data_IF_399536773072
#
_entry.id   IF_399536773072
#
_cell.length_a   1.000
_cell.length_b   1.000
_cell.length_c   1.000
_cell.angle_alpha   90.00
_cell.angle_beta   90.00
_cell.angle_gamma   90.00
#
_symmetry.space_group_name_H-M   'P 1'
#
loop_
_entity.id
_entity.type
_entity.pdbx_description
1 polymer ?
#
# COMPACT_ATOMS: atom_id res chain seq x y z
N UNK A 1 6.30 15.08 17.94
CA UNK A 1 5.34 16.24 18.17
C UNK A 1 5.35 17.17 17.54
N UNK A 2 5.35 17.68 16.61
CA UNK A 2 5.68 18.82 15.39
C UNK A 2 4.26 18.70 14.66
N UNK A 3 3.75 17.33 14.03
CA UNK A 3 2.73 16.80 13.21
C UNK A 3 1.38 16.28 13.99
N UNK A 4 1.80 16.62 15.69
CA UNK A 4 0.52 15.82 16.07
C UNK A 4 -0.50 16.74 15.90
N UNK A 5 0.08 18.59 16.50
CA UNK A 5 -1.15 19.42 16.93
C UNK A 5 -1.99 19.92 15.29
N UNK A 6 -0.85 19.71 14.41
CA UNK A 6 -1.72 19.77 13.16
C UNK A 6 -2.63 18.99 12.34
N UNK A 7 -2.11 17.83 12.64
CA UNK A 7 -2.99 16.53 12.11
C UNK A 7 -4.68 17.01 12.93
N UNK A 8 -4.80 17.07 14.51
CA UNK A 8 -5.79 17.37 15.60
C UNK A 8 -6.61 18.13 14.93
N UNK A 9 -5.71 19.55 14.31
CA UNK A 9 -6.36 20.70 13.95
C UNK A 9 -7.46 20.52 12.68
N UNK A 10 -6.67 19.31 12.05
CA UNK A 10 -7.24 18.60 10.47
C UNK A 10 -8.68 18.08 10.84
N UNK A 11 -8.29 17.54 12.18
CA UNK A 11 -9.36 16.15 12.02
C UNK A 11 -10.92 16.99 12.96
N UNK A 12 -10.26 17.47 13.83
CA UNK A 12 -11.13 19.33 14.15
C UNK A 12 -12.09 19.74 13.58
N UNK A 13 -11.51 19.95 12.21
CA UNK A 13 -12.04 20.61 11.16
C UNK A 13 -13.07 19.49 10.44
N UNK A 14 -13.18 18.61 10.72
CA UNK A 14 -14.02 17.09 9.80
C UNK A 14 -12.94 16.32 9.07
N UNK A 15 -11.84 16.57 8.79
CA UNK A 15 -11.18 15.71 8.06
C UNK A 15 -10.59 14.49 8.06
N UNK A 16 -10.77 13.46 7.62
CA UNK A 16 -9.69 12.61 7.67
C UNK A 16 -8.76 12.45 7.29
N UNK A 17 -7.62 11.66 7.27
CA UNK A 17 -5.93 11.76 7.22
C UNK A 17 -6.30 10.36 6.44
N UNK A 18 -5.47 10.42 4.71
CA UNK A 18 -4.81 9.64 4.30
C UNK A 18 -3.13 9.79 3.82
N UNK A 19 -2.20 8.60 4.06
CA UNK A 19 -1.28 8.67 4.03
C UNK A 19 -1.06 7.32 2.97
N UNK A 20 -0.44 7.93 1.79
CA UNK A 20 0.31 6.75 0.38
C UNK A 20 1.18 5.91 1.06
N UNK A 21 1.70 5.67 1.91
CA UNK A 21 2.92 5.76 2.55
C UNK A 21 2.40 4.17 3.97
N UNK A 22 2.37 2.95 3.34
CA UNK A 22 2.12 2.45 4.31
C UNK A 22 3.05 2.15 6.08
N UNK A 23 4.07 2.07 5.83
CA UNK A 23 4.76 2.90 7.56
C UNK A 23 4.46 3.84 8.11
N UNK A 24 3.92 4.91 7.23
CA UNK A 24 3.75 6.25 7.88
C UNK A 24 1.71 6.04 8.81
N UNK A 25 1.78 5.18 7.74
CA UNK A 25 0.08 5.27 8.73
C UNK A 25 0.27 4.01 9.61
N UNK A 26 1.03 3.13 9.41
CA UNK A 26 1.52 2.03 10.79
C UNK A 26 1.79 3.07 11.75
N UNK A 27 2.60 3.97 11.90
CA UNK A 27 3.55 4.66 13.22
C UNK A 27 1.72 5.06 13.73
N UNK A 28 1.36 6.16 12.95
CA UNK A 28 -0.15 6.47 13.83
C UNK A 28 -1.02 5.56 14.57
N UNK A 29 -1.28 4.77 13.22
CA UNK A 29 -2.16 3.67 14.33
C UNK A 29 -1.99 2.66 14.99
N UNK A 30 -0.84 2.56 15.08
CA UNK A 30 -0.29 1.97 16.09
C UNK A 30 0.56 1.76 16.83
N UNK A 31 2.22 2.41 16.40
CA UNK A 31 3.48 2.32 16.93
C UNK A 31 2.80 3.60 17.96
N UNK A 32 3.20 5.09 17.96
CA UNK A 32 2.87 5.56 18.37
C UNK A 32 1.84 5.49 19.49
N UNK A 33 0.68 5.09 19.25
CA UNK A 33 -0.69 5.09 20.21
C UNK A 33 0.02 4.07 21.31
N UNK A 34 0.96 2.79 20.83
CA UNK A 34 1.55 1.70 21.78
C UNK A 34 2.64 2.14 22.87
N UNK A 35 2.97 3.49 22.58
CA UNK A 35 4.39 4.04 22.89
C UNK A 35 3.65 5.22 23.94
N UNK A 36 2.93 5.95 23.13
CA UNK A 36 1.80 6.77 24.09
C UNK A 36 0.13 6.39 24.43
N UNK A 37 0.16 5.75 25.37
CA UNK A 37 -0.82 5.23 25.22
C UNK A 37 -2.35 6.15 25.89
N UNK A 38 -1.93 6.81 26.41
CA UNK A 38 -2.86 7.48 27.54
C UNK A 38 -2.48 9.11 26.53
N UNK A 39 -1.83 9.15 25.44
CA UNK A 39 -2.07 10.46 24.91
C UNK A 39 -3.30 10.53 23.64
N UNK A 40 -4.29 11.35 24.48
CA UNK A 40 -5.71 11.75 23.65
C UNK A 40 -5.51 12.13 22.20
N UNK A 41 -4.43 13.25 21.90
CA UNK A 41 -4.38 13.29 20.60
C UNK A 41 -3.88 12.49 19.78
N UNK A 42 -2.82 11.38 19.74
CA UNK A 42 -2.69 10.28 19.20
C UNK A 42 -3.60 9.26 19.33
N UNK A 43 -4.84 9.12 20.11
CA UNK A 43 -5.66 8.20 19.75
C UNK A 43 -6.48 8.51 18.73
N UNK A 44 -6.73 10.33 18.81
CA UNK A 44 -8.20 10.90 17.59
C UNK A 44 -7.21 10.43 16.74
N UNK A 45 -5.87 10.68 16.50
CA UNK A 45 -5.21 10.68 15.00
C UNK A 45 -5.56 8.95 14.18
N UNK A 46 -5.27 8.15 15.45
CA UNK A 46 -5.50 6.57 15.76
C UNK A 46 -7.07 6.56 14.30
N UNK A 47 -8.03 7.18 15.00
CA UNK A 47 -9.25 6.81 14.51
C UNK A 47 -9.57 7.67 13.04
N UNK A 48 -8.60 8.67 13.12
CA UNK A 48 -9.27 9.14 11.60
C UNK A 48 -7.98 9.31 10.25
N UNK A 49 -6.67 8.32 10.93
CA UNK A 49 -5.35 7.84 9.78
C UNK A 49 -6.20 7.02 9.46
N UNK A 50 -6.05 6.93 7.60
CA UNK A 50 -6.11 5.72 7.00
C UNK A 50 -4.94 5.30 5.81
N UNK A 51 -4.91 3.79 5.38
CA UNK A 51 -4.22 3.64 3.99
C UNK A 51 -5.12 4.02 3.52
N UNK A 52 -5.25 4.70 2.07
CA UNK A 52 -5.65 5.11 0.64
C UNK A 52 -6.88 4.57 0.03
N UNK A 53 -6.54 3.06 0.20
CA UNK A 53 -7.47 1.36 -0.29
C UNK A 53 -8.64 1.14 0.82
N UNK A 54 -7.74 1.84 2.17
CA UNK A 54 -8.82 1.74 3.00
C UNK A 54 -9.41 2.67 2.93
N UNK A 55 -9.66 3.82 3.03
CA UNK A 55 -10.40 4.84 3.19
C UNK A 55 -10.98 4.94 1.54
N UNK A 56 -10.68 4.14 -0.12
CA UNK A 56 -11.57 3.84 -0.84
C UNK A 56 -12.67 3.23 -0.45
N UNK A 57 -12.70 1.58 0.32
CA UNK A 57 -13.30 1.19 0.89
C UNK A 57 -14.29 1.26 1.51
N UNK A 58 -13.79 2.32 2.71
CA UNK A 58 -15.04 3.41 3.40
C UNK A 58 -15.98 3.97 2.79
N UNK A 59 -14.92 4.94 1.74
CA UNK A 59 -16.27 5.75 0.89
C UNK A 59 -17.34 4.96 0.14
N UNK A 60 -17.21 3.83 -0.60
CA UNK A 60 -17.04 3.00 -1.26
C UNK A 60 -18.63 2.08 -0.57
N UNK A 61 -18.03 1.80 1.02
CA UNK A 61 -19.72 0.95 1.81
C UNK A 61 -20.47 2.21 2.34
N UNK A 62 -20.39 3.93 1.92
CA UNK A 62 -21.06 4.98 2.15
C UNK A 62 -21.73 5.24 1.37
N UNK A 63 -21.21 4.68 -0.15
CA UNK A 63 -21.96 4.76 -1.43
C UNK A 63 -21.30 5.82 -2.02
N UNK A 64 -20.30 6.35 -1.55
CA UNK A 64 -19.44 7.72 -1.87
C UNK A 64 -18.63 7.39 -3.16
N UNK A 65 -17.88 6.73 -3.18
CA UNK A 65 -17.33 5.82 -4.29
C UNK A 65 -17.81 5.69 -5.62
N UNK A 66 -17.15 6.41 -6.31
CA UNK A 66 -17.82 6.53 -8.04
C UNK A 66 -17.02 5.20 -8.60
N UNK A 67 -18.03 4.20 -9.07
CA UNK A 67 -17.49 2.62 -9.99
C UNK A 67 -17.78 2.71 -11.09
N UNK A 68 -17.68 3.93 -12.35
CA UNK A 68 -18.12 3.96 -13.34
C UNK A 68 -16.60 3.92 -13.66
N UNK A 69 -15.78 2.79 -14.02
CA UNK A 69 -14.95 2.74 -15.01
C UNK A 69 -15.03 2.71 -15.94
N UNK A 70 -13.91 3.17 -16.92
CA UNK A 70 -13.94 3.21 -18.53
C UNK A 70 -13.22 2.13 -19.35
N UNK A 71 -12.07 1.52 -18.35
CA UNK A 71 -11.25 0.55 -18.50
C UNK A 71 -11.03 -0.27 -17.72
N UNK A 72 -11.14 -1.58 -18.20
CA UNK A 72 -10.28 -3.18 -17.33
C UNK A 72 -9.18 -2.61 -16.96
N UNK A 73 -8.66 -3.32 -15.90
CA UNK A 73 -7.58 -3.80 -15.57
C UNK A 73 -6.41 -5.10 -15.93
N UNK A 74 -7.17 -6.31 -16.52
CA UNK A 74 -6.61 -7.53 -16.85
C UNK A 74 -5.82 -8.13 -15.31
N UNK A 75 -4.44 -8.73 -15.72
CA UNK A 75 -4.45 -9.49 -14.63
C UNK A 75 -3.63 -9.08 -13.91
N UNK A 76 -3.28 -8.68 -12.58
CA UNK A 76 -2.04 -7.84 -11.67
C UNK A 76 -1.98 -8.76 -10.94
N UNK A 77 -0.46 -8.60 -10.80
CA UNK A 77 0.18 -9.16 -9.17
C UNK A 77 0.26 -8.23 -8.10
N UNK A 78 -0.68 -8.34 -6.75
CA UNK A 78 -0.24 -7.34 -6.36
C UNK A 78 0.98 -8.30 -4.74
N UNK A 79 1.32 -7.44 -4.86
CA UNK A 79 2.48 -7.94 -3.95
C UNK A 79 2.05 -6.89 -2.03
N UNK A 80 1.80 -7.55 -1.36
CA UNK A 80 1.16 -6.66 -0.43
C UNK A 80 2.96 -6.35 0.97
N UNK A 81 2.60 -5.42 1.24
CA UNK A 81 3.76 -5.02 2.22
C UNK A 81 3.79 -5.01 3.36
N UNK A 82 4.68 -5.25 4.19
CA UNK A 82 5.16 -5.93 5.52
C UNK A 82 4.43 -4.99 6.23
N UNK A 83 4.27 -3.32 6.26
CA UNK A 83 3.46 -2.53 6.81
C UNK A 83 2.09 -2.17 7.02
N UNK A 84 1.95 -2.61 5.47
CA UNK A 84 0.33 -2.88 5.89
C UNK A 84 -0.28 -3.96 6.50
N UNK A 85 0.61 -5.30 6.13
CA UNK A 85 -0.15 -6.49 6.77
C UNK A 85 -0.03 -6.29 8.14
N UNK A 86 0.51 -5.81 8.75
CA UNK A 86 0.71 -5.53 10.31
C UNK A 86 -0.33 -4.21 10.74
N UNK A 87 -0.88 -3.56 10.03
CA UNK A 87 -2.16 -2.90 10.55
C UNK A 87 -3.61 -3.79 10.46
N UNK A 88 -3.56 -5.19 9.79
CA UNK A 88 -4.55 -6.07 10.20
C UNK A 88 -5.90 -5.12 9.53
N UNK A 89 -5.49 -4.61 8.70
CA UNK A 89 -6.83 -3.89 7.86
C UNK A 89 -7.61 -4.71 6.46
N UNK A 90 -6.98 -5.78 6.47
CA UNK A 90 -7.44 -7.04 5.24
C UNK A 90 -7.18 -6.34 3.67
N UNK A 91 -7.47 -6.81 2.94
CA UNK A 91 -6.53 -6.92 1.80
C UNK A 91 -7.21 -5.59 0.74
N UNK A 92 -7.53 -4.59 1.38
CA UNK A 92 -8.20 -3.05 0.68
C UNK A 92 -8.17 -2.85 -0.40
N UNK A 93 -6.60 -2.68 -0.85
CA UNK A 93 -6.34 -2.81 -2.34
C UNK A 93 -6.81 -3.65 -3.01
N UNK A 94 -6.63 -5.03 -3.19
CA UNK A 94 -7.46 -5.94 -3.86
C UNK A 94 -9.38 -5.42 -3.44
N UNK A 95 -9.66 -5.23 -2.42
CA UNK A 95 -11.15 -5.28 -2.38
C UNK A 95 -11.29 -3.99 -3.28
N UNK A 96 -10.96 -2.68 -3.70
CA UNK A 96 -11.12 -1.97 -4.18
C UNK A 96 -10.95 -2.04 -5.85
N UNK A 97 -9.69 -2.51 -6.23
CA UNK A 97 -9.08 -2.89 -7.58
C UNK A 97 -10.12 -4.02 -8.22
N UNK A 98 -10.58 -4.79 -7.33
CA UNK A 98 -11.65 -6.04 -7.95
C UNK A 98 -13.33 -5.46 -8.13
N UNK A 99 -13.16 -4.19 -7.82
CA UNK A 99 -14.53 -3.45 -8.22
C UNK A 99 -14.88 -3.13 -10.02
N UNK A 100 -13.31 -2.74 -10.16
CA UNK A 100 -12.86 -2.64 -12.12
C UNK A 100 -13.49 -3.74 -12.63
N UNK A 101 -14.18 -3.84 -13.81
CA UNK A 101 -14.88 -5.05 -14.26
C UNK A 101 -13.04 -5.72 -15.09
N UNK A 102 -13.27 -7.10 -15.16
CA UNK A 102 -12.57 -7.84 -16.35
C UNK A 102 -10.86 -8.18 -15.44
N UNK A 103 -11.25 -7.36 -14.18
CA UNK A 103 -9.37 -7.53 -13.26
C UNK A 103 -9.51 -8.51 -12.50
N UNK A 104 -8.31 -9.70 -12.64
CA UNK A 104 -7.89 -10.77 -12.11
C UNK A 104 -6.73 -9.80 -10.90
N UNK A 105 -6.88 -10.87 -10.12
CA UNK A 105 -5.59 -9.90 -8.81
C UNK A 105 -5.24 -11.43 -7.98
N UNK A 106 -3.81 -11.55 -8.32
CA UNK A 106 -3.12 -12.38 -7.27
C UNK A 106 -2.23 -11.87 -6.42
N UNK A 107 -3.13 -12.37 -5.26
CA UNK A 107 -2.24 -11.95 -4.09
C UNK A 107 -1.11 -12.57 -3.87
N UNK A 108 0.53 -11.46 -3.25
CA UNK A 108 1.66 -12.29 -3.62
C UNK A 108 1.98 -11.32 -1.53
N UNK A 109 1.90 -12.54 -0.79
CA UNK A 109 2.66 -12.17 0.99
C UNK A 109 3.85 -12.69 0.86
N UNK A 110 4.77 -11.84 0.63
CA UNK A 110 6.38 -12.36 0.64
C UNK A 110 7.34 -11.31 0.71
N UNK A 111 8.24 -11.36 1.93
CA UNK A 111 9.16 -10.50 1.94
C UNK A 111 9.79 -10.06 0.27
N UNK A 112 9.60 -8.54 0.35
CA UNK A 112 10.43 -8.17 -0.95
C UNK A 112 11.93 -7.72 -1.05
N UNK A 113 12.39 -8.03 0.23
CA UNK A 113 14.26 -7.92 0.79
C UNK A 113 14.26 -6.62 1.30
N UNK A 114 13.61 -5.55 1.05
CA UNK A 114 13.79 -4.33 1.04
C UNK A 114 14.27 -3.81 2.50
N UNK A 115 13.52 -3.91 3.32
CA UNK A 115 13.40 -3.49 4.82
C UNK A 115 14.23 -2.03 5.20
N UNK A 116 13.01 -1.50 4.84
CA UNK A 116 13.82 -0.02 5.30
C UNK A 116 14.99 0.59 4.23
N UNK A 117 16.43 0.60 4.88
CA UNK A 117 17.63 0.94 4.12
C UNK A 117 18.39 -0.62 4.14
N UNK A 118 17.89 -1.61 4.00
CA UNK A 118 18.87 -3.07 4.22
C UNK A 118 19.06 -2.93 2.64
N UNK A 119 17.91 -3.00 1.87
CA UNK A 119 18.38 -2.84 0.20
C UNK A 119 18.64 -2.24 -0.43
N UNK A 120 19.23 -0.75 0.20
CA UNK A 120 20.04 0.47 -0.73
C UNK A 120 21.25 0.44 0.12
N UNK A 121 21.96 -0.36 1.03
CA UNK A 121 23.16 -0.61 1.41
C UNK A 121 24.31 -1.55 0.64
N UNK A 122 25.16 -1.25 0.21
CA UNK A 122 26.37 -2.16 0.01
C UNK A 122 26.66 -3.19 0.79
N UNK A 123 26.43 -3.52 1.97
CA UNK A 123 26.92 -4.15 2.86
C UNK A 123 25.82 -5.22 2.91
N UNK A 124 24.40 -4.68 2.44
CA UNK A 124 23.05 -5.88 2.94
C UNK A 124 22.37 -5.93 1.74
N UNK A 125 23.25 -5.66 0.29
CA UNK A 125 22.10 -5.87 -0.70
C UNK A 125 22.25 -6.80 -1.36
N UNK A 126 23.15 -7.91 -1.55
CA UNK A 126 23.17 -8.85 -1.59
C UNK A 126 22.38 -10.16 -0.99
N UNK A 127 22.64 -10.28 0.15
CA UNK A 127 21.08 -10.91 1.55
C UNK A 127 19.77 -9.89 0.90
N UNK A 128 19.54 -8.88 0.71
CA UNK A 128 18.14 -8.13 0.45
C UNK A 128 17.86 -8.95 -0.82
N UNK A 129 18.31 -8.97 -2.06
CA UNK A 129 18.49 -9.88 -3.37
C UNK A 129 18.06 -11.07 -2.71
N UNK A 130 18.98 -12.03 -2.11
CA UNK A 130 18.32 -13.10 -1.35
C UNK A 130 17.35 -13.38 -1.26
N UNK A 131 17.07 -12.45 -0.10
CA UNK A 131 15.62 -12.78 0.82
C UNK A 131 14.48 -12.01 -0.45
N UNK A 132 14.73 -11.53 -1.31
CA UNK A 132 13.67 -11.37 -2.29
C UNK A 132 13.08 -12.21 -3.37
N UNK A 133 14.26 -13.24 -4.00
CA UNK A 133 14.39 -14.01 -4.80
C UNK A 133 12.45 -15.10 -4.65
N UNK A 134 12.22 -15.70 -3.48
CA UNK A 134 11.19 -16.30 -3.57
C UNK A 134 10.10 -15.57 -4.41
N UNK A 135 9.80 -14.03 -4.35
CA UNK A 135 8.46 -13.36 -4.51
C UNK A 135 8.50 -13.07 -6.18
N UNK A 136 10.20 -12.74 -6.63
CA UNK A 136 10.53 -12.68 -7.71
C UNK A 136 10.21 -14.15 -8.74
N UNK A 137 10.68 -15.04 -8.17
CA UNK A 137 10.46 -16.28 -9.27
C UNK A 137 9.12 -16.77 -8.96
N UNK A 138 8.47 -16.65 -7.75
CA UNK A 138 6.64 -16.58 -8.15
C UNK A 138 5.83 -15.69 -9.18
N UNK A 139 6.82 -14.51 -9.23
CA UNK A 139 6.11 -13.72 -10.18
C UNK A 139 6.63 -13.85 -11.63
N UNK A 140 7.70 -13.91 -11.94
CA UNK A 140 8.30 -14.77 -13.13
C UNK A 140 7.23 -16.08 -13.69
N UNK A 141 7.13 -16.39 -12.95
CA UNK A 141 5.99 -18.04 -13.11
C UNK A 141 4.39 -17.29 -13.44
N UNK A 142 4.10 -16.45 -13.41
CA UNK A 142 3.16 -15.96 -13.40
C UNK A 142 2.83 -14.90 -14.73
N UNK A 143 1.49 -15.30 -15.61
CA UNK A 143 1.04 -14.47 -16.45
C UNK A 143 0.45 -13.11 -16.18
N UNK A 144 1.17 -11.77 -15.74
CA UNK A 144 0.04 -10.75 -15.37
C UNK A 144 0.47 -9.90 -16.36
N UNK A 145 -0.39 -9.07 -16.29
CA UNK A 145 -0.30 -6.95 -17.15
C UNK A 145 0.52 -6.43 -16.48
N UNK A 146 0.28 -6.27 -14.84
CA UNK A 146 0.63 -5.62 -13.82
C UNK A 146 1.30 -5.77 -12.59
N UNK A 147 2.29 -5.46 -12.29
CA UNK A 147 3.01 -5.58 -10.88
C UNK A 147 2.83 -4.32 -10.10
N UNK A 148 2.31 -4.33 -8.90
CA UNK A 148 1.78 -3.40 -7.81
C UNK A 148 2.27 -3.70 -6.67
N UNK A 149 2.61 -2.70 -6.16
CA UNK A 149 2.63 -2.96 -4.58
C UNK A 149 2.20 -1.61 -3.27
N UNK A 150 1.77 -1.47 -2.88
CA UNK A 150 1.34 -0.13 -1.86
C UNK A 150 2.59 0.54 -1.29
N UNK A 151 3.32 -0.23 -0.98
CA UNK A 151 5.04 0.57 -0.76
C UNK A 151 5.93 0.25 -2.03
N UNK A 152 6.19 1.65 -2.35
CA UNK A 152 7.03 2.53 -3.86
C UNK A 152 8.28 1.23 -3.49
N UNK A 153 9.02 1.24 -2.94
CA UNK A 153 10.13 0.87 -2.06
C UNK A 153 10.05 -0.45 -2.44
N UNK A 154 9.07 -1.47 -1.96
CA UNK A 154 8.85 -2.85 -2.16
C UNK A 154 9.01 -3.00 -3.42
N UNK A 155 8.13 -2.30 -4.11
CA UNK A 155 7.74 -2.75 -5.60
C UNK A 155 9.04 -2.07 -6.70
N UNK A 156 10.02 -1.54 -6.85
CA UNK A 156 10.97 -0.63 -7.14
C UNK A 156 11.56 -2.18 -6.58
N UNK A 157 12.27 -2.46 -5.30
CA UNK A 157 13.05 -3.53 -5.37
C UNK A 157 12.72 -5.33 -5.93
N UNK A 158 11.69 -5.22 -6.23
CA UNK A 158 10.79 -6.73 -6.91
C UNK A 158 11.21 -6.34 -8.32
N UNK A 159 10.97 -5.23 -8.95
CA UNK A 159 10.26 -4.70 -10.35
C UNK A 159 12.04 -4.61 -11.03
N UNK A 160 12.69 -4.22 -9.80
CA UNK A 160 14.89 -4.46 -10.32
C UNK A 160 15.18 -6.06 -9.98
N UNK A 161 14.58 -6.87 -9.53
CA UNK A 161 14.73 -8.43 -9.39
C UNK A 161 14.18 -9.22 -10.45
N UNK A 162 13.23 -8.77 -11.48
CA UNK A 162 12.42 -8.77 -12.67
C UNK A 162 13.07 -8.29 -13.75
N UNK A 163 13.99 -7.57 -13.86
CA UNK A 163 14.66 -6.54 -14.61
C UNK A 163 13.37 -5.99 -16.07
N UNK A 164 12.59 -5.35 -14.98
CA UNK A 164 11.66 -4.71 -15.61
C UNK A 164 11.96 -3.49 -16.25
N UNK A 165 12.05 -3.33 -17.78
CA UNK A 165 12.20 -1.65 -18.59
C UNK A 165 11.45 -0.58 -18.37
N UNK A 166 10.21 -0.39 -17.74
CA UNK A 166 9.43 0.44 -17.27
C UNK A 166 9.06 0.28 -15.31
N UNK A 167 9.66 -0.34 -14.58
CA UNK A 167 9.44 -0.12 -13.34
C UNK A 167 7.70 -1.00 -13.13
N UNK A 168 8.24 -0.43 -12.06
CA UNK A 168 6.66 -1.26 -11.39
C UNK A 168 5.50 -0.25 -11.50
N UNK A 169 3.93 -0.25 -10.95
CA UNK A 169 2.70 0.51 -10.61
C UNK A 169 2.08 0.91 -9.97
N UNK A 170 2.16 1.94 -9.56
CA UNK A 170 1.09 1.89 -7.92
C UNK A 170 -0.13 1.85 -8.11
N UNK A 171 -0.44 0.82 -7.40
CA UNK A 171 -2.15 0.49 -7.11
C UNK A 171 -2.62 1.88 -7.34
N UNK A 172 -2.87 2.90 -7.20
CA UNK A 172 -3.48 3.88 -7.36
C UNK A 172 -3.21 4.52 -8.75
N UNK A 173 -2.33 4.28 -9.01
CA UNK A 173 -2.31 4.75 -10.80
C UNK A 173 -2.70 3.98 -11.27
N UNK A 174 -2.88 2.27 -11.04
CA UNK A 174 -3.91 1.77 -12.09
C UNK A 174 -5.75 1.88 -11.59
N UNK A 175 -5.91 2.41 -10.28
CA UNK A 175 -7.32 2.43 -10.61
C UNK A 175 -7.30 4.05 -10.84
N UNK A 176 -6.49 5.61 -11.03
CA UNK A 176 -6.50 6.20 -12.06
C UNK A 176 -6.47 5.96 -13.30
N UNK A 177 -6.10 5.15 -14.21
CA UNK A 177 -6.26 4.37 -15.01
C UNK A 177 -7.70 3.92 -15.42
N UNK A 178 -7.77 3.35 -14.33
CA UNK A 178 -9.19 2.51 -14.72
C UNK A 178 -10.64 3.49 -14.80
N UNK A 179 -10.51 4.62 -14.32
CA UNK A 179 -11.55 5.59 -15.01
C UNK A 179 -11.00 6.41 -15.82
N UNK A 180 -9.81 6.01 -16.59
CA UNK A 180 -9.82 7.21 -17.56
C UNK A 180 -8.61 8.67 -17.80
N UNK A 181 -8.03 8.38 -16.81
CA UNK A 181 -7.37 9.96 -16.36
C UNK A 181 -6.31 9.59 -16.77
#
# INVERSE_FOLDING_TARGET
RTNVPELVRLIDQGYDIVAAIPSCVLMFKQELPLMYPDDADLQKIKAHIFDPFEYLVHRHKAGLLNTEFKQPLGKIAWHVPCHQRVQNIGPKTKDVLALVPDTEIQVIERCSGHDGTYGIRKDTLEKSRKIARPVINRIKKMEVDYLVSDCPMAASQIADGLELKHGETSPLTLLRQAYGL
#
